data_IF_419467777166
#
_entry.id   IF_419467777166
#
_cell.length_a   1.000
_cell.length_b   1.000
_cell.length_c   1.000
_cell.angle_alpha   90.00
_cell.angle_beta   90.00
_cell.angle_gamma   90.00
#
_symmetry.space_group_name_H-M   'P 1'
#
loop_
_entity.id
_entity.type
_entity.pdbx_description
1 polymer ?
#
# COMPACT_ATOMS: atom_id res chain seq x y z
N UNK A 1 4.41 25.17 -11.80
CA UNK A 1 2.90 24.34 -11.48
C UNK A 1 2.35 23.46 -12.55
N UNK A 2 2.44 22.08 -11.51
CA UNK A 2 2.14 21.02 -12.77
C UNK A 2 0.68 20.83 -13.46
N UNK A 3 1.06 20.37 -14.73
CA UNK A 3 -0.34 20.44 -15.58
C UNK A 3 -1.01 19.15 -15.03
N UNK A 4 -2.23 19.60 -15.17
CA UNK A 4 -3.50 17.80 -15.58
C UNK A 4 -3.83 17.85 -17.13
N UNK A 5 -3.68 16.83 -17.34
CA UNK A 5 -3.73 16.21 -18.77
C UNK A 5 -5.08 15.51 -18.43
N UNK A 6 -6.01 16.43 -19.29
CA UNK A 6 -7.46 15.12 -19.56
C UNK A 6 -8.00 14.64 -21.07
N UNK A 7 -6.78 14.76 -22.23
CA UNK A 7 -7.23 14.04 -23.42
C UNK A 7 -6.32 13.20 -23.66
N UNK A 8 -5.28 12.68 -22.86
CA UNK A 8 -4.65 11.35 -23.04
C UNK A 8 -4.66 10.41 -22.18
N UNK A 9 -3.83 9.12 -22.44
CA UNK A 9 -3.81 8.67 -21.23
C UNK A 9 -2.37 7.97 -21.11
N UNK A 10 -1.73 7.11 -20.28
CA UNK A 10 -0.28 7.15 -19.79
C UNK A 10 -0.12 6.07 -20.96
N UNK A 11 -0.44 4.85 -21.41
CA UNK A 11 -0.63 4.12 -22.18
C UNK A 11 -0.46 4.52 -23.79
N UNK A 12 -0.90 5.57 -24.13
CA UNK A 12 -1.07 6.20 -25.21
C UNK A 12 0.02 6.82 -25.48
N UNK A 13 0.67 7.98 -24.33
CA UNK A 13 1.90 8.74 -24.11
C UNK A 13 3.31 7.98 -23.91
N UNK A 14 3.39 6.67 -23.62
CA UNK A 14 4.41 5.73 -23.72
C UNK A 14 4.88 5.86 -22.50
N UNK A 15 3.93 5.94 -21.33
CA UNK A 15 4.63 5.84 -19.92
C UNK A 15 3.48 4.37 -19.17
N UNK A 16 4.58 3.72 -18.18
CA UNK A 16 4.42 2.43 -17.61
C UNK A 16 3.91 2.86 -16.29
N UNK A 17 3.45 2.39 -15.55
CA UNK A 17 3.89 2.15 -14.07
C UNK A 17 5.05 1.14 -13.65
N UNK A 18 6.10 1.74 -12.66
CA UNK A 18 7.43 0.94 -12.58
C UNK A 18 6.77 0.06 -11.50
N UNK A 19 8.02 -1.23 -11.77
CA UNK A 19 7.84 -2.22 -10.14
C UNK A 19 8.04 -1.26 -9.11
N UNK A 20 7.71 -1.42 -7.76
CA UNK A 20 8.27 -0.83 -7.05
C UNK A 20 9.33 -2.26 -6.27
N UNK A 21 10.19 -2.75 -7.10
CA UNK A 21 11.71 -3.11 -6.68
C UNK A 21 12.74 -2.53 -7.56
N UNK A 22 11.65 -1.50 -8.63
CA UNK A 22 13.01 -0.69 -9.74
C UNK A 22 13.12 0.77 -9.15
N UNK A 23 14.54 1.27 -9.37
CA UNK A 23 14.88 2.17 -8.45
C UNK A 23 14.63 3.48 -8.37
N UNK A 24 14.02 3.81 -7.25
CA UNK A 24 13.90 4.87 -6.23
C UNK A 24 14.15 6.66 -6.32
N UNK A 25 13.59 7.33 -6.14
CA UNK A 25 14.06 9.07 -6.03
C UNK A 25 13.86 8.50 -4.98
N UNK A 26 12.78 8.48 -4.16
CA UNK A 26 12.37 8.57 -2.31
C UNK A 26 10.99 8.20 -2.12
N UNK A 27 10.99 8.39 -1.34
CA UNK A 27 9.10 7.34 -0.19
C UNK A 27 9.05 8.65 0.35
N UNK A 28 7.54 8.29 0.32
CA UNK A 28 6.89 9.07 1.46
C UNK A 28 6.33 8.44 2.56
N UNK A 29 5.96 9.25 3.83
CA UNK A 29 4.66 8.18 5.13
C UNK A 29 4.10 9.59 5.23
N UNK A 30 2.25 9.86 5.23
CA UNK A 30 1.86 10.11 6.33
C UNK A 30 1.85 10.77 7.56
N UNK A 31 2.03 11.22 8.24
CA UNK A 31 2.26 11.28 10.05
C UNK A 31 1.17 10.69 10.64
N UNK A 32 0.98 10.01 11.40
CA UNK A 32 -0.02 9.24 11.92
C UNK A 32 -0.01 10.70 13.33
N UNK A 33 -1.68 10.70 13.88
CA UNK A 33 -2.14 11.85 14.52
C UNK A 33 -3.47 11.69 14.83
N UNK A 34 -3.86 12.32 15.94
CA UNK A 34 -5.35 11.96 17.06
C UNK A 34 -6.45 11.61 15.79
N UNK A 35 -6.96 10.52 16.31
CA UNK A 35 -8.38 10.46 15.09
C UNK A 35 -9.03 8.83 15.92
N UNK A 36 -9.84 8.32 15.16
CA UNK A 36 -10.66 6.75 15.13
C UNK A 36 -9.37 6.00 15.17
N UNK A 37 -8.04 6.09 14.21
CA UNK A 37 -7.74 5.18 13.91
C UNK A 37 -6.56 4.53 14.92
N UNK A 38 -6.10 5.55 15.37
CA UNK A 38 -4.82 5.90 16.15
C UNK A 38 -4.79 6.13 17.67
N UNK A 39 -4.93 4.64 18.69
CA UNK A 39 -4.83 5.35 19.97
C UNK A 39 -4.08 6.02 20.38
N UNK A 40 -4.34 6.77 22.36
CA UNK A 40 -3.82 7.27 22.82
C UNK A 40 -3.64 9.14 22.21
N UNK A 41 -3.82 9.85 20.93
CA UNK A 41 -3.99 10.49 19.89
C UNK A 41 -2.54 10.08 18.95
N UNK A 42 -2.61 8.96 18.68
CA UNK A 42 -1.88 8.68 17.59
C UNK A 42 -0.03 8.37 18.68
N UNK A 43 0.64 8.70 19.74
CA UNK A 43 1.94 8.60 20.33
C UNK A 43 2.21 7.69 20.17
N UNK A 44 1.67 6.40 19.75
CA UNK A 44 2.50 5.30 19.90
C UNK A 44 2.90 5.29 18.00
N UNK A 45 1.67 5.04 17.19
CA UNK A 45 2.09 5.25 15.83
C UNK A 45 2.93 6.02 15.31
N UNK A 46 3.28 7.12 16.21
CA UNK A 46 4.06 8.40 15.62
C UNK A 46 5.18 7.54 16.20
N UNK A 47 5.79 6.49 17.16
CA UNK A 47 7.08 6.26 17.11
C UNK A 47 7.13 5.04 16.33
N UNK A 48 6.37 4.47 15.81
CA UNK A 48 6.32 3.62 14.66
C UNK A 48 6.65 4.31 13.20
N UNK A 49 6.19 5.64 12.96
CA UNK A 49 6.61 6.28 11.69
C UNK A 49 7.69 7.02 11.85
N UNK A 50 8.66 7.13 12.78
CA UNK A 50 9.99 7.51 13.29
C UNK A 50 10.66 6.61 12.97
N UNK A 51 10.55 5.20 13.54
CA UNK A 51 11.37 4.12 13.25
C UNK A 51 11.81 3.98 11.53
N UNK A 52 10.20 3.67 11.26
CA UNK A 52 9.81 3.38 9.99
C UNK A 52 10.96 4.79 8.93
N UNK A 53 10.39 5.83 8.97
CA UNK A 53 10.89 6.42 8.33
C UNK A 53 12.79 7.24 8.45
N UNK A 54 13.01 6.78 9.85
CA UNK A 54 14.36 7.09 9.72
C UNK A 54 15.10 6.28 9.08
N UNK A 55 14.47 4.89 9.18
CA UNK A 55 15.17 3.57 8.23
C UNK A 55 15.26 3.89 7.00
N UNK A 56 14.31 4.45 6.45
CA UNK A 56 14.15 4.69 4.89
C UNK A 56 14.95 5.77 4.70
N UNK A 57 15.29 7.14 5.44
CA UNK A 57 16.48 7.92 5.21
C UNK A 57 17.99 7.40 5.18
N UNK A 58 17.88 6.07 5.23
CA UNK A 58 19.46 5.66 5.25
C UNK A 58 19.63 5.06 4.03
N UNK A 59 18.56 4.75 3.46
CA UNK A 59 18.65 4.17 1.82
C UNK A 59 18.01 5.12 0.95
N UNK A 60 17.11 6.08 1.28
CA UNK A 60 16.88 7.09 -0.23
C UNK A 60 16.04 8.45 0.51
N UNK A 61 15.94 9.53 -0.55
CA UNK A 61 14.95 10.77 -0.14
C UNK A 61 13.74 10.23 0.51
N UNK A 62 13.52 10.82 2.00
CA UNK A 62 12.45 10.35 2.82
C UNK A 62 11.70 11.80 3.17
N UNK A 63 10.06 11.80 2.70
CA UNK A 63 9.44 12.83 3.26
C UNK A 63 8.28 12.89 3.76
N UNK A 64 8.26 13.19 5.51
CA UNK A 64 7.09 13.04 5.74
C UNK A 64 5.91 14.19 5.76
N UNK A 65 4.88 13.97 5.64
CA UNK A 65 4.04 14.85 5.64
C UNK A 65 3.16 14.68 6.98
N UNK A 66 2.69 16.08 7.15
CA UNK A 66 2.10 16.28 8.33
C UNK A 66 0.96 17.35 8.17
N UNK A 67 0.02 17.62 9.50
CA UNK A 67 -0.86 18.71 9.36
C UNK A 67 0.04 19.60 10.23
N UNK A 68 -0.19 20.46 10.71
CA UNK A 68 0.23 22.00 10.94
C UNK A 68 0.54 21.94 12.25
N UNK A 69 -0.82 21.60 13.14
CA UNK A 69 -0.58 21.02 14.79
C UNK A 69 0.70 20.11 15.05
N UNK A 70 0.54 18.65 13.41
CA UNK A 70 1.66 18.24 14.37
C UNK A 70 3.26 18.59 13.73
N UNK A 71 3.54 19.59 12.72
CA UNK A 71 4.62 19.81 12.05
C UNK A 71 5.97 20.01 12.99
N UNK A 72 5.85 20.57 14.33
CA UNK A 72 6.73 21.19 15.36
C UNK A 72 7.19 19.34 15.76
N UNK A 73 6.14 18.76 16.16
CA UNK A 73 6.47 17.38 17.17
C UNK A 73 7.03 16.21 15.56
N UNK A 74 6.80 16.51 15.11
CA UNK A 74 7.19 15.49 13.65
C UNK A 74 8.56 15.78 13.25
N UNK A 75 8.72 16.91 13.28
CA UNK A 75 9.87 17.45 12.86
C UNK A 75 11.14 17.02 14.00
N UNK A 76 10.63 17.50 15.26
CA UNK A 76 11.70 17.05 16.51
C UNK A 76 12.12 15.83 16.62
N UNK A 77 10.87 14.73 16.34
CA UNK A 77 11.48 13.70 16.50
C UNK A 77 12.02 12.72 14.99
N UNK A 78 12.30 13.77 14.03
CA UNK A 78 12.49 12.77 12.85
C UNK A 78 13.87 13.17 12.23
N UNK A 79 14.87 12.59 12.26
CA UNK A 79 16.42 12.72 11.37
C UNK A 79 16.56 14.12 10.46
N UNK A 80 17.03 14.97 10.66
CA UNK A 80 18.02 15.81 9.93
C UNK A 80 17.71 15.69 8.74
N UNK A 81 17.71 14.04 7.84
CA UNK A 81 17.77 13.40 6.76
C UNK A 81 16.19 13.41 5.78
N UNK A 82 15.09 13.54 7.25
CA UNK A 82 14.15 13.67 6.45
C UNK A 82 13.51 14.72 5.95
N UNK A 83 12.84 14.80 4.96
CA UNK A 83 12.05 15.98 4.61
C UNK A 83 10.91 16.40 5.46
N UNK A 84 10.56 17.55 5.87
CA UNK A 84 8.82 17.05 6.75
C UNK A 84 7.99 18.34 5.94
N UNK A 85 6.77 18.19 5.43
CA UNK A 85 5.90 19.12 4.64
C UNK A 85 4.77 18.85 5.10
N UNK A 86 4.09 20.13 5.49
CA UNK A 86 2.94 20.51 5.79
C UNK A 86 1.80 19.71 4.23
N UNK A 87 0.67 19.64 4.85
CA UNK A 87 -0.03 19.01 3.79
C UNK A 87 -1.17 18.58 4.51
N UNK A 88 -2.48 18.67 4.55
CA UNK A 88 -3.49 18.41 4.92
C UNK A 88 -4.86 17.41 4.42
N UNK A 89 -4.44 16.03 5.45
CA UNK A 89 -5.44 14.73 5.20
C UNK A 89 -6.32 14.51 5.93
N UNK A 90 -7.48 13.50 5.35
CA UNK A 90 -8.00 13.30 6.87
C UNK A 90 -7.27 11.80 7.34
N UNK A 91 -6.38 10.95 6.79
CA UNK A 91 -5.90 10.14 7.92
C UNK A 91 -4.06 10.14 7.33
N UNK A 92 -3.42 8.81 7.59
CA UNK A 92 -2.08 8.15 7.42
C UNK A 92 -1.95 7.21 6.76
N UNK A 93 -2.59 6.47 5.58
CA UNK A 93 -2.34 5.62 4.64
C UNK A 93 -2.15 6.49 3.15
N UNK A 94 -0.77 6.26 3.39
CA UNK A 94 -0.08 7.47 1.83
C UNK A 94 -0.04 6.45 0.40
N UNK A 95 -0.39 4.96 0.54
CA UNK A 95 -0.05 3.84 -0.26
C UNK A 95 -1.68 4.30 -1.53
N UNK A 96 -2.54 4.13 -0.41
CA UNK A 96 -4.28 3.80 -0.58
C UNK A 96 -4.63 5.43 -1.68
N UNK A 97 -4.62 6.55 -0.96
CA UNK A 97 -4.68 7.92 -1.59
C UNK A 97 -3.59 8.48 -2.18
N UNK A 98 -2.59 7.99 -2.49
CA UNK A 98 -1.15 8.17 -2.56
C UNK A 98 -1.32 9.14 -4.69
N UNK A 99 -0.01 9.12 -4.50
CA UNK A 99 0.23 9.29 -6.59
C UNK A 99 1.07 7.88 -7.26
N UNK A 100 -0.23 7.16 -7.98
CA UNK A 100 0.37 6.37 -9.10
C UNK A 100 1.41 7.03 -9.85
N UNK A 101 2.54 6.93 -9.64
CA UNK A 101 3.69 7.63 -10.61
C UNK A 101 3.53 6.72 -12.04
N UNK A 102 4.02 7.06 -13.34
CA UNK A 102 4.06 6.62 -14.04
C UNK A 102 5.27 7.34 -15.05
N UNK A 103 6.34 6.28 -15.40
CA UNK A 103 7.41 6.60 -16.14
C UNK A 103 7.69 6.23 -17.73
N UNK A 104 8.49 6.77 -18.62
CA UNK A 104 8.84 6.71 -19.68
C UNK A 104 10.26 6.23 -19.98
N UNK A 105 10.50 5.27 -21.25
CA UNK A 105 11.94 5.79 -21.86
C UNK A 105 12.55 6.98 -22.07
N UNK A 106 11.80 8.01 -22.01
CA UNK A 106 12.74 9.13 -22.16
C UNK A 106 13.20 9.93 -20.99
N UNK A 107 13.35 9.22 -19.56
CA UNK A 107 13.25 9.92 -18.90
C UNK A 107 12.08 11.15 -17.82
N UNK A 108 11.25 10.90 -18.12
CA UNK A 108 10.08 11.82 -17.62
C UNK A 108 9.36 10.82 -16.68
N UNK A 109 8.78 11.33 -15.65
CA UNK A 109 7.90 11.00 -14.24
C UNK A 109 6.44 11.85 -15.06
N UNK A 110 5.58 11.17 -14.75
CA UNK A 110 4.04 11.90 -14.69
C UNK A 110 3.64 11.06 -13.31
N UNK A 111 2.46 11.54 -13.01
CA UNK A 111 1.45 11.34 -11.98
C UNK A 111 -0.38 10.61 -12.54
N UNK A 112 -0.64 9.97 -11.99
CA UNK A 112 -2.01 9.46 -12.14
C UNK A 112 -2.89 9.87 -11.20
N UNK A 113 -3.73 10.69 -10.71
CA UNK A 113 -5.06 10.89 -10.28
C UNK A 113 -5.77 10.32 -10.31
N UNK A 114 -5.95 8.97 -9.46
CA UNK A 114 -7.34 8.29 -9.38
C UNK A 114 -8.33 8.81 -8.28
N UNK A 115 -9.63 8.44 -8.12
CA UNK A 115 -10.19 8.74 -7.33
C UNK A 115 -9.88 8.01 -5.86
N UNK A 116 -10.42 8.47 -4.79
CA UNK A 116 -10.30 8.19 -3.52
C UNK A 116 -11.55 8.21 -2.88
N UNK A 117 -12.27 7.21 -2.25
CA UNK A 117 -13.54 6.78 -1.62
C UNK A 117 -13.50 6.20 0.32
N UNK A 118 -12.45 6.83 0.82
CA UNK A 118 -12.17 5.78 1.99
C UNK A 118 -12.60 4.37 2.49
N UNK A 119 -12.66 3.59 1.15
CA UNK A 119 -12.10 2.39 0.71
C UNK A 119 -13.78 1.52 1.02
N UNK A 120 -14.90 2.99 0.58
CA UNK A 120 -16.35 1.95 0.04
C UNK A 120 -17.02 3.46 0.12
N UNK A 121 -16.91 4.51 0.43
CA UNK A 121 -17.66 5.67 0.27
C UNK A 121 -18.90 5.73 1.65
N UNK A 122 -19.70 6.57 1.24
CA UNK A 122 -21.11 6.96 2.60
C UNK A 122 -21.32 5.39 3.07
N UNK A 123 -21.19 4.61 2.18
CA UNK A 123 -21.98 3.28 3.34
C UNK A 123 -21.13 2.33 3.76
N UNK A 124 -20.08 1.71 3.05
CA UNK A 124 -19.03 1.08 3.64
C UNK A 124 -17.78 1.21 3.99
N UNK A 125 -17.56 2.74 3.75
CA UNK A 125 -16.22 3.08 3.94
C UNK A 125 -16.12 3.39 5.16
N UNK A 126 -14.62 3.61 5.42
CA UNK A 126 -13.45 3.28 6.80
C UNK A 126 -13.59 4.71 7.53
N UNK A 127 -14.20 5.73 6.95
CA UNK A 127 -14.54 6.85 7.75
C UNK A 127 -15.39 8.22 6.71
N UNK A 128 -15.68 8.97 7.08
CA UNK A 128 -16.31 10.39 6.42
C UNK A 128 -15.87 11.69 8.09
N UNK A 129 -15.54 12.94 6.84
CA UNK A 129 -15.17 12.89 5.37
C UNK A 129 -13.85 12.65 4.75
N UNK A 130 -13.61 12.32 3.96
CA UNK A 130 -12.10 11.89 3.04
C UNK A 130 -12.08 12.78 2.11
N UNK A 131 -12.18 14.01 2.18
CA UNK A 131 -12.19 15.23 1.22
C UNK A 131 -10.77 15.71 1.24
N UNK A 132 -10.13 16.22 1.95
CA UNK A 132 -8.53 16.10 2.20
C UNK A 132 -8.01 15.42 1.37
N UNK A 133 -7.96 14.09 1.45
CA UNK A 133 -7.65 12.45 1.34
C UNK A 133 -7.47 12.61 -0.78
N UNK A 134 -8.95 12.86 -0.72
CA UNK A 134 -9.18 13.27 -2.56
C UNK A 134 -7.81 13.95 -3.39
N UNK A 135 -7.77 15.23 -1.91
CA UNK A 135 -6.94 16.31 -2.53
C UNK A 135 -5.28 15.97 -2.98
N UNK A 136 -5.07 14.63 -2.08
CA UNK A 136 -3.57 14.88 -1.66
C UNK A 136 -2.52 14.45 -3.21
N UNK A 137 -3.36 13.47 -3.74
CA UNK A 137 -2.57 13.56 -4.83
C UNK A 137 -1.77 14.67 -5.54
N UNK A 138 -3.24 15.34 -5.37
CA UNK A 138 -2.98 16.47 -7.12
C UNK A 138 -1.83 17.58 -5.85
N UNK A 139 -2.18 17.65 -4.69
CA UNK A 139 -0.98 18.29 -3.81
C UNK A 139 0.29 17.79 -3.99
N UNK A 140 0.43 16.57 -3.43
CA UNK A 140 1.77 16.01 -3.79
C UNK A 140 2.19 16.49 -5.63
N UNK A 141 1.65 15.92 -6.58
CA UNK A 141 2.17 16.53 -8.25
C UNK A 141 2.75 17.71 -7.97
N UNK A 142 1.55 18.97 -7.22
CA UNK A 142 2.43 20.41 -7.46
C UNK A 142 3.82 20.54 -6.44
N UNK A 143 3.86 19.61 -5.37
CA UNK A 143 5.05 19.87 -4.57
C UNK A 143 6.45 19.63 -5.45
N UNK A 144 6.00 17.88 -6.25
CA UNK A 144 7.01 17.66 -6.83
C UNK A 144 7.22 18.47 -8.40
N UNK A 145 6.36 19.33 -8.52
CA UNK A 145 6.20 19.96 -9.72
C UNK A 145 6.36 18.62 -11.32
N UNK A 146 5.52 17.72 -11.16
CA UNK A 146 5.12 16.71 -11.65
C UNK A 146 3.46 16.50 -12.65
N UNK A 147 3.30 16.67 -13.72
CA UNK A 147 2.36 16.57 -14.75
C UNK A 147 1.66 15.70 -14.11
N UNK A 148 0.20 15.76 -14.35
CA UNK A 148 -0.50 13.95 -14.13
C UNK A 148 -1.90 14.07 -14.77
N UNK A 149 -2.38 12.69 -15.14
CA UNK A 149 -3.79 12.13 -15.68
C UNK A 149 -4.48 12.05 -14.95
N UNK A 150 -5.64 13.05 -14.93
CA UNK A 150 -6.97 12.51 -14.50
C UNK A 150 -7.38 11.52 -14.66
N UNK A 151 -7.79 10.65 -13.77
CA UNK A 151 -8.69 9.44 -13.62
C UNK A 151 -9.78 9.47 -12.63
N UNK A 152 -9.72 10.70 -11.70
CA UNK A 152 -10.60 10.52 -10.84
C UNK A 152 -12.12 9.87 -10.81
N UNK A 153 -12.42 9.61 -11.89
CA UNK A 153 -13.75 9.04 -11.97
C UNK A 153 -13.73 7.06 -12.43
N UNK A 154 -12.37 6.89 -11.81
CA UNK A 154 -12.05 5.43 -11.18
C UNK A 154 -11.37 5.39 -10.03
N UNK A 155 -12.26 4.82 -8.66
CA UNK A 155 -11.97 4.58 -7.54
C UNK A 155 -10.28 3.59 -7.77
N UNK A 156 -9.41 3.59 -7.25
CA UNK A 156 -8.57 2.98 -7.29
C UNK A 156 -7.48 3.40 -6.07
N UNK A 157 -7.16 2.21 -4.72
CA UNK A 157 -5.97 2.31 -3.89
C UNK A 157 -4.81 1.78 -4.67
N UNK A 158 -3.75 2.62 -3.70
CA UNK A 158 -2.46 1.53 -4.31
C UNK A 158 -2.63 -0.02 -3.51
N UNK A 159 -3.05 -0.16 -2.40
CA UNK A 159 -2.60 -1.11 -1.70
C UNK A 159 -3.68 -2.77 -2.37
N UNK A 160 -4.87 -2.01 -3.54
CA UNK A 160 -5.44 -2.81 -3.59
C UNK A 160 -4.94 -3.58 -5.29
N UNK A 161 -3.50 -2.67 -5.39
CA UNK A 161 -2.79 -3.00 -6.55
C UNK A 161 -1.59 -4.04 -6.45
N UNK A 162 -1.07 -4.24 -7.35
CA UNK A 162 0.80 -4.79 -7.27
C UNK A 162 0.82 -5.02 -8.74
N UNK A 163 2.30 -4.72 -9.49
CA UNK A 163 2.21 -4.32 -10.29
C UNK A 163 4.21 -4.84 -10.81
N UNK A 164 4.41 -5.79 -11.74
CA UNK A 164 5.77 -6.46 -12.07
C UNK A 164 6.78 -4.99 -12.89
N UNK A 165 6.33 -4.41 -13.47
CA UNK A 165 6.78 -3.27 -14.14
C UNK A 165 7.09 -3.59 -15.53
N UNK A 166 6.37 -4.69 -16.23
CA UNK A 166 6.65 -5.07 -17.50
C UNK A 166 5.22 -5.64 -18.11
N UNK A 167 4.32 -4.86 -17.57
CA UNK A 167 3.29 -4.46 -18.08
C UNK A 167 1.48 -5.77 -17.41
N UNK A 168 2.08 -6.31 -16.32
CA UNK A 168 1.64 -7.33 -15.56
C UNK A 168 0.76 -6.09 -13.93
N UNK A 169 -0.66 -6.58 -13.83
CA UNK A 169 -1.15 -6.41 -12.95
C UNK A 169 -1.22 -7.61 -11.94
N UNK A 170 -1.35 -7.92 -10.49
CA UNK A 170 -2.28 -8.58 -10.00
C UNK A 170 -3.14 -7.82 -9.01
N UNK A 171 -4.55 -8.24 -9.20
CA UNK A 171 -6.06 -7.59 -8.59
C UNK A 171 -6.28 -8.33 -7.57
N UNK A 172 -7.72 -8.28 -6.84
CA UNK A 172 -8.16 -9.07 -5.92
C UNK A 172 -9.89 -8.42 -6.87
N UNK A 173 -10.80 -9.76 -7.16
CA UNK A 173 -11.94 -9.32 -7.05
C UNK A 173 -12.94 -8.56 -6.28
N UNK A 174 -12.95 -9.09 -4.90
CA UNK A 174 -13.49 -8.68 -4.15
C UNK A 174 -13.35 -7.53 -3.52
N UNK A 175 -12.24 -6.74 -3.94
CA UNK A 175 -12.04 -5.18 -3.78
C UNK A 175 -12.25 -4.69 -5.13
N UNK A 176 -11.85 -4.77 -6.44
CA UNK A 176 -11.91 -3.70 -7.11
C UNK A 176 -13.00 -4.29 -7.96
N UNK A 177 -13.92 -5.36 -7.73
CA UNK A 177 -15.03 -5.34 -8.46
C UNK A 177 -16.39 -5.12 -6.91
N UNK A 178 -15.79 -4.54 -6.37
CA UNK A 178 -16.58 -4.36 -4.94
C UNK A 178 -18.19 -2.91 -5.52
N UNK A 179 -19.21 -3.28 -5.67
CA UNK A 179 -19.88 -2.29 -5.83
C UNK A 179 -19.99 -1.01 -4.93
N UNK A 180 -19.52 -0.41 -3.71
CA UNK A 180 -18.90 0.38 -3.07
C UNK A 180 -17.70 1.16 -3.88
N UNK A 181 -16.61 0.46 -4.87
CA UNK A 181 -15.46 1.35 -5.72
C UNK A 181 -16.28 1.71 -6.71
N UNK A 182 -16.70 1.05 -7.83
CA UNK A 182 -16.91 1.16 -9.00
C UNK A 182 -18.20 0.43 -9.70
N UNK A 183 -18.95 0.58 -8.57
CA UNK A 183 -19.89 -0.54 -8.92
C UNK A 183 -20.82 -0.05 -10.26
N UNK A 184 -20.63 0.91 -11.13
CA UNK A 184 -21.38 1.10 -12.25
C UNK A 184 -20.46 1.10 -13.36
N UNK A 185 -19.39 0.34 -13.27
CA UNK A 185 -18.65 -0.01 -14.24
C UNK A 185 -18.37 -1.82 -14.37
N UNK A 186 -18.08 -2.39 -15.36
CA UNK A 186 -18.32 -3.97 -15.51
C UNK A 186 -16.56 -4.45 -15.40
N UNK A 187 -16.34 -5.73 -15.36
CA UNK A 187 -14.88 -6.53 -15.08
C UNK A 187 -14.05 -5.64 -15.95
N UNK A 188 -14.28 -5.88 -17.31
CA UNK A 188 -13.50 -5.51 -18.63
C UNK A 188 -13.39 -4.13 -18.51
N UNK A 189 -14.36 -3.22 -18.34
CA UNK A 189 -13.85 -1.65 -18.20
C UNK A 189 -13.02 -1.38 -16.89
N UNK A 190 -12.86 -1.99 -15.66
CA UNK A 190 -12.01 -2.19 -14.97
C UNK A 190 -10.66 -2.73 -15.61
N UNK A 191 -10.55 -3.81 -15.99
CA UNK A 191 -9.53 -3.76 -16.49
C UNK A 191 -8.78 -3.49 -17.66
N UNK A 192 -10.01 -2.51 -18.66
CA UNK A 192 -9.38 -1.26 -19.22
C UNK A 192 -8.95 -0.15 -19.15
N UNK A 193 -9.56 0.31 -17.80
CA UNK A 193 -8.94 1.94 -17.08
C UNK A 193 -7.47 1.10 -16.72
N UNK A 194 -7.66 0.09 -15.73
CA UNK A 194 -5.83 -0.57 -15.12
C UNK A 194 -5.02 -0.22 -16.28
N UNK A 195 -5.42 -0.94 -17.79
CA UNK A 195 -4.48 -0.74 -18.81
C UNK A 195 -3.74 0.40 -19.41
N UNK A 196 -5.09 1.44 -19.52
CA UNK A 196 -5.14 2.21 -19.86
C UNK A 196 -3.94 3.51 -19.45
N UNK A 197 -4.56 3.38 -17.63
CA UNK A 197 -3.88 4.74 -16.72
C UNK A 197 -2.58 4.12 -16.34
N UNK A 198 -2.28 2.60 -16.27
CA UNK A 198 -1.39 1.97 -15.72
C UNK A 198 -0.22 1.46 -16.49
N UNK A 199 -0.56 1.83 -18.05
CA UNK A 199 0.41 1.22 -19.06
C UNK A 199 0.74 0.23 -19.03
N UNK A 200 -0.46 -1.26 -18.67
CA UNK A 200 0.05 -2.53 -18.46
C UNK A 200 -0.83 -3.02 -19.84
N UNK A 201 -0.40 -4.38 -20.25
CA UNK A 201 -1.18 -5.20 -20.70
C UNK A 201 -2.04 -6.17 -20.12
N UNK A 202 -1.39 -6.72 -19.14
CA UNK A 202 -1.94 -7.93 -18.07
C UNK A 202 -2.93 -8.04 -17.01
N UNK A 203 -3.75 -8.26 -16.87
CA UNK A 203 -4.15 -8.54 -15.62
C UNK A 203 -4.83 -9.53 -14.85
N UNK A 204 -4.51 -10.04 -13.37
CA UNK A 204 -4.64 -11.60 -13.27
C UNK A 204 -5.48 -11.03 -12.27
N UNK A 205 -6.46 -11.57 -11.66
CA UNK A 205 -7.39 -11.46 -10.93
C UNK A 205 -7.28 -12.74 -9.56
N UNK A 206 -7.30 -12.49 -8.36
CA UNK A 206 -7.34 -13.15 -7.21
C UNK A 206 -8.42 -13.15 -7.37
N UNK A 207 -9.23 -13.92 -6.49
CA UNK A 207 -10.96 -13.99 -5.96
C UNK A 207 -11.04 -13.24 -4.89
N UNK A 208 -10.12 -13.21 -4.01
CA UNK A 208 -10.86 -12.67 -2.27
C UNK A 208 -9.09 -11.79 -1.75
N UNK A 209 -9.33 -11.29 -1.22
CA UNK A 209 -8.12 -11.03 0.05
C UNK A 209 -8.03 -11.74 0.92
N UNK A 210 -7.14 -11.34 2.29
CA UNK A 210 -7.15 -11.82 4.00
C UNK A 210 -8.18 -11.86 4.34
N UNK A 211 -8.48 -12.91 4.97
CA UNK A 211 -8.97 -12.54 6.06
C UNK A 211 -9.24 -11.32 7.03
N UNK A 212 -9.84 -10.69 7.83
CA UNK A 212 -9.77 -9.55 8.48
C UNK A 212 -9.34 -8.27 7.81
N UNK A 213 -9.06 -8.21 6.71
CA UNK A 213 -8.84 -7.47 6.28
C UNK A 213 -10.30 -6.26 6.02
N UNK A 214 -9.99 -4.88 6.25
CA UNK A 214 -11.16 -3.71 6.29
C UNK A 214 -11.05 -2.89 4.88
N UNK A 215 -9.95 -3.37 4.28
CA UNK A 215 -10.26 -2.55 2.65
C UNK A 215 -11.21 -3.51 1.81
N UNK A 216 -11.91 -4.33 1.72
CA UNK A 216 -12.17 -5.22 0.97
C UNK A 216 -11.56 -6.56 -0.32
N UNK A 217 -10.51 -6.58 0.75
CA UNK A 217 -9.19 -7.84 0.20
C UNK A 217 -8.45 -7.04 -0.51
N UNK A 218 -7.59 -5.88 0.00
CA UNK A 218 -6.32 -5.66 -0.69
C UNK A 218 -5.24 -6.65 -1.28
N UNK A 219 -4.23 -6.43 -2.35
CA UNK A 219 -3.81 -7.48 -3.07
C UNK A 219 -2.20 -7.27 -1.96
N UNK A 220 -1.95 -6.49 -1.05
CA UNK A 220 -0.46 -6.26 -0.84
C UNK A 220 -0.80 -7.13 0.60
N UNK A 221 -1.78 -7.36 1.16
CA UNK A 221 -1.69 -8.48 2.34
C UNK A 221 -1.49 -9.75 1.64
N UNK A 222 -1.72 -9.83 0.39
CA UNK A 222 -1.88 -11.79 -0.64
C UNK A 222 -0.29 -12.13 -1.03
N UNK A 223 0.17 -10.99 -1.80
CA UNK A 223 1.33 -11.35 -2.64
C UNK A 223 1.64 -10.01 -3.25
N UNK A 224 3.16 -10.19 -3.25
CA UNK A 224 3.99 -8.83 -3.69
C UNK A 224 4.99 -9.59 -5.13
N UNK A 225 5.15 -9.14 -6.34
CA UNK A 225 6.31 -9.28 -7.16
C UNK A 225 7.66 -8.87 -6.62
N UNK A 226 8.77 -9.99 -6.45
CA UNK A 226 9.80 -9.52 -5.79
C UNK A 226 10.80 -9.13 -7.16
N UNK A 227 10.37 -9.46 -8.12
CA UNK A 227 10.65 -8.94 -9.42
C UNK A 227 10.08 -9.66 -10.68
N UNK A 228 10.35 -8.96 -11.85
CA UNK A 228 9.62 -9.93 -12.88
C UNK A 228 9.01 -11.40 -13.26
N UNK A 229 8.21 -11.82 -13.19
CA UNK A 229 8.03 -13.77 -12.68
C UNK A 229 8.13 -13.70 -11.27
N UNK A 230 8.89 -13.46 -10.30
CA UNK A 230 8.93 -14.15 -9.26
C UNK A 230 8.12 -13.40 -7.64
N UNK A 231 7.26 -14.21 -7.46
CA UNK A 231 6.03 -13.59 -6.30
C UNK A 231 6.16 -14.14 -5.23
N UNK A 232 6.38 -13.16 -4.03
CA UNK A 232 5.80 -13.56 -2.92
C UNK A 232 4.37 -14.11 -2.22
N UNK A 233 4.21 -14.85 -1.67
CA UNK A 233 2.82 -14.77 -1.29
C UNK A 233 2.23 -15.33 0.13
N UNK A 234 1.33 -14.85 0.90
CA UNK A 234 0.94 -14.98 2.13
C UNK A 234 0.82 -16.64 2.47
N UNK A 235 1.02 -17.15 3.61
CA UNK A 235 0.69 -18.72 3.47
C UNK A 235 0.42 -19.05 5.07
N UNK A 236 -0.05 -20.26 5.23
CA UNK A 236 -0.29 -21.01 6.12
C UNK A 236 -0.38 -22.43 5.62
N UNK A 237 0.33 -23.68 6.40
CA UNK A 237 0.13 -24.78 6.14
C UNK A 237 -0.44 -25.43 6.88
N UNK A 238 -1.42 -24.88 7.91
CA UNK A 238 -2.67 -25.57 8.33
C UNK A 238 -3.73 -25.44 7.67
N UNK A 239 -4.05 -26.65 7.07
CA UNK A 239 -5.31 -26.64 6.25
C UNK A 239 -6.84 -25.87 6.89
N UNK A 240 -6.14 -26.24 8.12
CA UNK A 240 -7.91 -26.13 8.81
C UNK A 240 -7.82 -24.31 9.50
N UNK A 241 -6.42 -23.64 9.12
CA UNK A 241 -6.73 -22.08 9.32
C UNK A 241 -7.21 -21.27 8.75
N UNK A 242 -8.25 -20.28 9.15
CA UNK A 242 -8.66 -19.37 8.78
C UNK A 242 -8.63 -19.13 7.35
N UNK A 243 -7.20 -18.83 7.34
CA UNK A 243 -6.70 -17.95 6.00
C UNK A 243 -6.37 -18.99 4.71
N UNK A 244 -6.08 -20.01 5.30
CA UNK A 244 -5.73 -21.55 4.45
C UNK A 244 -6.48 -21.14 2.76
N UNK A 245 -8.09 -21.42 3.25
CA UNK A 245 -8.53 -21.31 1.66
C UNK A 245 -8.51 -20.41 0.63
N UNK A 246 -8.06 -19.30 1.38
CA UNK A 246 -7.83 -17.44 0.53
C UNK A 246 -6.22 -17.95 0.08
N UNK A 247 -5.67 -18.64 0.68
CA UNK A 247 -4.20 -18.58 0.71
C UNK A 247 -3.76 -19.64 -1.08
N UNK A 248 -4.45 -20.62 -0.53
CA UNK A 248 -5.08 -21.68 -1.50
C UNK A 248 -5.40 -21.60 -2.95
N UNK A 249 -6.57 -20.58 -2.85
CA UNK A 249 -7.07 -19.79 -4.58
C UNK A 249 -5.97 -18.95 -4.30
N UNK A 250 -5.40 -18.13 -4.20
CA UNK A 250 -4.47 -17.42 -4.73
C UNK A 250 -3.23 -18.27 -5.27
N UNK A 251 -2.68 -18.64 -4.70
CA UNK A 251 -1.39 -19.97 -5.47
C UNK A 251 -1.86 -20.91 -6.12
N UNK A 252 -3.55 -21.74 -6.04
CA UNK A 252 -3.80 -22.08 -7.48
C UNK A 252 -4.25 -21.26 -8.69
N UNK A 253 -4.56 -19.61 -8.77
CA UNK A 253 -4.55 -18.63 -9.87
C UNK A 253 -3.23 -18.92 -10.18
N UNK A 254 -2.61 -17.93 -9.59
CA UNK A 254 -1.22 -17.53 -10.09
C UNK A 254 -0.15 -18.74 -10.50
N UNK A 255 -0.43 -19.79 -10.19
CA UNK A 255 0.81 -21.15 -10.54
C UNK A 255 -0.01 -21.78 -11.81
N UNK A 256 -1.19 -21.17 -12.20
CA UNK A 256 -1.84 -21.42 -13.63
C UNK A 256 -1.51 -20.46 -14.66
N UNK A 257 -1.11 -19.20 -14.12
CA UNK A 257 -1.26 -17.94 -14.80
C UNK A 257 0.28 -18.19 -15.47
N UNK A 258 0.51 -17.26 -16.39
CA UNK A 258 1.45 -16.54 -17.25
C UNK A 258 1.59 -14.77 -16.61
N UNK A 259 2.54 -14.15 -17.02
CA UNK A 259 2.77 -12.65 -16.95
C UNK A 259 2.74 -12.18 -18.45
N UNK A 260 2.26 -10.96 -18.58
CA UNK A 260 1.94 -10.19 -19.50
C UNK A 260 3.28 -10.26 -20.52
N UNK A 261 4.62 -11.09 -20.39
CA UNK A 261 5.35 -11.52 -21.35
C UNK A 261 5.81 -12.61 -21.47
N UNK A 262 4.50 -14.07 -20.75
CA UNK A 262 4.48 -15.33 -20.97
C UNK A 262 5.36 -16.15 -19.77
N UNK A 263 5.52 -15.19 -19.39
CA UNK A 263 6.65 -16.30 -17.79
C UNK A 263 5.28 -16.87 -17.25
N UNK A 264 5.86 -18.24 -16.61
CA UNK A 264 5.37 -18.98 -15.37
C UNK A 264 5.69 -18.17 -13.88
N UNK A 265 5.07 -17.93 -13.15
CA UNK A 265 5.49 -17.70 -12.12
C UNK A 265 6.32 -18.80 -11.08
N UNK A 266 7.05 -18.04 -10.20
CA UNK A 266 7.95 -18.72 -9.43
C UNK A 266 7.89 -18.12 -8.22
N UNK A 267 6.99 -19.03 -7.48
CA UNK A 267 5.74 -18.33 -6.34
C UNK A 267 6.88 -18.95 -4.90
N UNK A 268 6.66 -17.79 -3.83
CA UNK A 268 6.93 -18.50 -2.59
C UNK A 268 6.42 -17.83 -1.55
N UNK A 269 6.38 -19.25 -0.92
CA UNK A 269 5.39 -18.97 0.05
C UNK A 269 6.15 -17.82 1.24
N UNK A 270 5.91 -17.22 2.11
CA UNK A 270 5.72 -16.93 3.16
C UNK A 270 5.07 -16.65 5.01
N UNK A 271 5.14 -17.33 5.29
CA UNK A 271 4.29 -17.73 6.70
C UNK A 271 4.04 -16.36 7.70
N UNK A 272 2.70 -16.37 7.31
CA UNK A 272 1.88 -15.19 8.33
C UNK A 272 1.96 -15.55 9.69
N UNK A 273 2.36 -14.31 10.75
CA UNK A 273 2.13 -14.35 12.05
C UNK A 273 0.71 -15.17 12.33
N UNK A 274 0.82 -15.31 13.59
CA UNK A 274 -0.30 -15.69 14.36
C UNK A 274 -1.34 -14.79 14.80
N UNK A 275 -2.88 -14.96 14.47
CA UNK A 275 -3.69 -13.78 14.51
C UNK A 275 -3.94 -13.02 15.63
N UNK A 276 -3.40 -11.82 15.53
CA UNK A 276 -3.23 -11.09 16.83
C UNK A 276 -4.82 -10.07 16.84
N UNK A 277 -5.28 -10.05 18.07
CA UNK A 277 -6.29 -9.39 18.73
C UNK A 277 -5.86 -8.17 19.13
N UNK A 278 -6.79 -6.75 18.65
CA UNK A 278 -7.08 -5.62 19.99
C UNK A 278 -7.33 -6.42 21.02
N UNK A 279 -6.31 -5.59 21.86
CA UNK A 279 -6.97 -6.08 23.89
C UNK A 279 -7.61 -4.97 24.00
N UNK A 280 -8.20 -5.20 25.44
CA UNK A 280 -9.00 -4.74 26.49
C UNK A 280 -8.16 -3.19 26.49
N UNK A 281 -7.13 -3.35 27.10
CA UNK A 281 -6.15 -1.87 26.77
C UNK A 281 -5.82 -1.35 25.92
N UNK A 282 -5.62 -1.92 24.68
CA UNK A 282 -4.99 -1.08 23.97
C UNK A 282 -6.60 -0.54 22.96
N UNK A 283 -7.80 -1.38 23.26
CA UNK A 283 -9.14 -0.82 22.45
C UNK A 283 -9.70 0.84 23.80
N UNK A 284 -9.28 0.63 24.70
CA UNK A 284 -9.60 2.36 25.50
C UNK A 284 -8.81 3.38 24.83
N UNK A 285 -7.95 3.12 23.90
CA UNK A 285 -7.11 4.54 23.60
C UNK A 285 -7.56 5.20 22.59
N UNK A 286 -8.62 4.51 21.90
CA UNK A 286 -9.47 5.06 20.36
C UNK A 286 -10.52 5.53 21.14
N UNK A 287 -10.59 6.87 20.29
CA UNK A 287 -11.55 7.68 20.20
C UNK A 287 -12.83 6.59 19.15
N UNK A 288 -14.13 7.22 19.48
CA UNK A 288 -15.32 6.50 19.00
C UNK A 288 -15.48 7.38 18.45
N UNK A 289 -15.85 7.22 16.83
CA UNK A 289 -16.42 8.37 15.98
C UNK A 289 -17.58 7.68 15.61
N UNK A 290 -18.94 8.63 15.29
CA UNK A 290 -20.20 7.43 14.41
C UNK A 290 -19.78 7.37 12.83
N UNK A 291 -19.06 7.84 12.42
CA UNK A 291 -19.00 7.85 11.01
C UNK A 291 -17.44 7.25 10.59
N UNK A 292 -16.85 6.67 11.32
CA UNK A 292 -15.72 5.67 11.29
C UNK A 292 -15.75 4.00 11.46
N UNK A 293 -15.05 3.48 11.27
CA UNK A 293 -14.78 1.93 11.39
C UNK A 293 -14.27 1.96 13.13
N UNK A 294 -15.05 1.09 14.15
CA UNK A 294 -14.47 0.62 15.31
C UNK A 294 -13.53 -0.01 15.34
N UNK A 295 -12.76 -0.04 15.80
CA UNK A 295 -11.91 -0.58 16.81
C UNK A 295 -12.40 -1.15 18.41
N UNK A 296 -12.57 -2.48 17.76
CA UNK A 296 -13.55 -3.53 19.15
C UNK A 296 -12.26 -4.06 19.91
N UNK A 297 -12.72 -4.52 21.35
CA UNK A 297 -11.80 -5.07 22.06
C UNK A 297 -12.12 -6.67 21.58
N UNK A 298 -10.91 -7.38 21.34
CA UNK A 298 -10.53 -8.84 20.36
C UNK A 298 -11.13 -8.65 19.09
N UNK A 299 -11.15 -7.31 18.50
CA UNK A 299 -11.50 -7.23 16.85
C UNK A 299 -9.62 -8.35 16.48
N UNK A 300 -10.06 -9.34 15.12
CA UNK A 300 -8.82 -9.60 14.98
C UNK A 300 -8.35 -8.61 13.61
N UNK A 301 -6.66 -8.90 13.75
CA UNK A 301 -6.36 -7.85 12.48
C UNK A 301 -5.75 -9.02 11.44
N UNK A 302 -5.77 -8.48 9.90
CA UNK A 302 -5.21 -8.90 9.27
C UNK A 302 -3.28 -8.14 9.12
N UNK A 303 -2.77 -9.01 9.56
CA UNK A 303 -0.88 -9.00 10.11
C UNK A 303 -0.20 -10.14 8.82
N UNK A 304 0.31 -9.28 7.85
CA UNK A 304 1.35 -10.16 7.23
C UNK A 304 2.81 -9.59 6.90
N UNK A 305 3.82 -10.42 6.52
CA UNK A 305 5.24 -9.89 6.63
C UNK A 305 5.33 -8.97 5.65
N UNK A 306 4.32 -9.94 4.32
CA UNK A 306 4.82 -9.20 2.91
C UNK A 306 4.60 -7.51 2.74
N UNK A 307 3.76 -7.27 3.65
CA UNK A 307 2.94 -5.98 3.90
C UNK A 307 4.06 -5.15 4.33
N UNK A 308 5.29 -5.25 3.21
CA UNK A 308 6.79 -4.31 3.58
C UNK A 308 6.97 -3.39 2.50
N UNK A 309 7.93 -2.80 2.44
CA UNK A 309 8.34 -1.73 1.38
C UNK A 309 9.74 -1.72 0.99
N UNK A 310 9.56 -1.90 -0.55
CA UNK A 310 10.89 -1.42 -0.89
C UNK A 310 11.94 -0.51 -0.91
N UNK A 311 12.88 -0.48 -0.51
CA UNK A 311 13.73 0.73 -0.55
C UNK A 311 14.95 0.48 -1.70
N UNK A 312 15.76 1.66 -2.14
CA UNK A 312 16.97 1.37 -2.64
C UNK A 312 17.64 0.30 -1.92
N UNK A 313 18.17 -0.97 -2.71
CA UNK A 313 19.06 -1.85 -1.99
C UNK A 313 18.52 -2.32 -0.44
N UNK A 314 17.58 -1.72 -0.34
CA UNK A 314 16.73 -2.61 0.90
C UNK A 314 15.21 -3.40 0.79
N UNK A 315 14.89 -3.61 1.76
CA UNK A 315 13.32 -4.08 2.03
C UNK A 315 12.93 -4.29 3.55
N UNK A 316 12.05 -3.66 3.94
CA UNK A 316 11.26 -3.26 5.23
C UNK A 316 10.25 -4.27 5.63
N UNK A 317 10.23 -5.53 6.37
CA UNK A 317 9.37 -6.22 6.79
C UNK A 317 8.80 -5.61 8.44
N UNK A 318 7.17 -6.01 8.11
CA UNK A 318 6.58 -5.72 9.91
C UNK A 318 7.53 -6.89 10.39
N UNK A 319 7.46 -6.93 11.91
CA UNK A 319 7.60 -7.70 12.86
C UNK A 319 6.33 -7.04 14.21
N UNK A 320 5.90 -8.22 14.21
CA UNK A 320 4.79 -8.35 15.57
C UNK A 320 5.09 -9.02 16.77
N UNK A 321 6.45 -9.40 17.00
CA UNK A 321 6.87 -9.87 18.29
C UNK A 321 6.16 -11.60 18.16
N UNK A 322 6.02 -11.66 16.90
CA UNK A 322 5.60 -13.54 16.66
C UNK A 322 7.16 -14.36 16.54
N UNK A 323 6.78 -15.62 16.83
CA UNK A 323 7.91 -16.69 16.72
C UNK A 323 8.20 -16.57 15.24
N UNK A 324 7.92 -16.40 14.42
CA UNK A 324 8.04 -16.25 12.61
C UNK A 324 8.70 -14.96 12.38
N UNK A 325 8.38 -14.33 13.43
CA UNK A 325 9.31 -12.81 13.01
C UNK A 325 10.74 -12.81 12.70
N UNK A 326 11.50 -13.64 12.52
CA UNK A 326 12.77 -13.77 12.29
C UNK A 326 13.22 -14.20 10.84
N UNK A 327 12.44 -15.85 11.38
CA UNK A 327 12.37 -16.88 9.99
C UNK A 327 11.68 -16.26 8.50
N UNK A 328 10.32 -14.85 8.68
CA UNK A 328 10.24 -14.15 7.31
C UNK A 328 11.51 -13.53 6.68
N UNK A 329 11.97 -12.57 7.89
CA UNK A 329 13.49 -11.70 7.26
C UNK A 329 14.37 -12.39 6.69
N UNK A 330 14.27 -13.79 7.12
CA UNK A 330 15.59 -14.54 6.48
C UNK A 330 15.19 -15.20 5.21
N UNK A 331 14.01 -15.97 5.02
CA UNK A 331 13.36 -16.10 4.04
C UNK A 331 13.71 -14.61 2.64
N UNK A 332 12.94 -13.64 3.22
CA UNK A 332 13.30 -12.50 2.23
C UNK A 332 14.18 -12.30 1.86
N UNK A 333 15.15 -12.36 2.86
CA UNK A 333 16.88 -12.01 2.45
C UNK A 333 17.26 -13.51 1.54
N UNK A 334 17.04 -14.34 1.80
CA UNK A 334 17.68 -15.47 0.86
C UNK A 334 16.81 -14.72 -0.74
N UNK A 335 15.47 -14.57 -0.78
CA UNK A 335 15.37 -14.61 -2.03
C UNK A 335 15.49 -13.10 -2.66
N UNK A 336 16.08 -11.84 -1.61
CA UNK A 336 16.24 -11.20 -2.49
C UNK A 336 17.91 -10.47 -1.88
N UNK A 337 18.90 -11.73 -2.31
CA UNK A 337 20.27 -11.15 -2.03
C UNK A 337 21.48 -10.03 -2.14
N UNK A 338 20.82 -9.29 -2.81
CA UNK A 338 21.40 -8.12 -3.04
C UNK A 338 20.55 -6.72 -2.54
N UNK A 339 19.62 -7.19 -1.71
CA UNK A 339 19.27 -6.11 -0.60
C UNK A 339 19.12 -6.44 0.69
N UNK A 340 19.36 -5.37 1.77
CA UNK A 340 19.23 -5.81 3.39
C UNK A 340 17.72 -5.69 3.25
N UNK A 341 17.66 -6.99 4.43
CA UNK A 341 16.28 -6.88 4.42
C UNK A 341 16.48 -6.33 5.85
N UNK A 342 15.34 -5.78 6.56
CA UNK A 342 15.42 -5.60 7.70
C UNK A 342 13.74 -5.36 8.56
N UNK A 343 13.87 -6.03 9.72
CA UNK A 343 12.47 -6.05 10.48
C UNK A 343 11.92 -5.14 10.83
N UNK A 344 11.23 -4.32 11.38
CA UNK A 344 10.89 -3.20 12.01
C UNK A 344 9.63 -3.61 12.95
N UNK A 345 9.78 -3.23 13.98
CA UNK A 345 8.66 -3.09 15.11
C UNK A 345 7.33 -2.52 14.86
N UNK A 346 6.54 -3.02 13.75
CA UNK A 346 5.36 -2.09 13.16
C UNK A 346 3.66 -2.61 13.94
N UNK A 347 3.85 -3.65 15.01
CA UNK A 347 2.27 -4.10 15.53
C UNK A 347 1.62 -3.21 15.46
N UNK A 348 2.09 -1.82 16.73
CA UNK A 348 1.21 -0.42 16.79
C UNK A 348 0.21 -0.31 15.60
N UNK A 349 1.06 0.28 14.35
CA UNK A 349 0.81 0.55 13.12
C UNK A 349 -0.78 -0.82 12.78
N UNK A 350 -0.53 -1.83 12.75
CA UNK A 350 -1.06 -2.88 12.72
C UNK A 350 -2.89 -2.65 13.47
N UNK A 351 -2.84 -2.05 14.18
CA UNK A 351 -3.99 -2.07 14.91
C UNK A 351 -4.92 -0.94 14.27
N UNK A 352 -4.50 0.09 13.18
CA UNK A 352 -4.87 0.83 12.62
C UNK A 352 -5.39 0.47 11.23
N UNK A 353 -5.58 -1.13 11.31
CA UNK A 353 -5.69 -1.74 9.73
C UNK A 353 -4.92 -1.96 8.73
N UNK A 354 -3.36 -2.00 9.01
CA UNK A 354 -2.56 -1.85 7.82
C UNK A 354 -0.99 -1.68 8.21
N UNK A 355 -0.23 -1.86 7.56
CA UNK A 355 1.28 -1.89 8.36
C UNK A 355 1.93 -1.28 7.04
N UNK A 356 3.38 -1.29 6.77
CA UNK A 356 5.04 -0.73 6.17
C UNK A 356 4.15 -0.04 4.64
N UNK A 357 3.48 -1.18 3.86
CA UNK A 357 2.96 -1.02 2.95
C UNK A 357 2.11 -0.08 2.40
N UNK A 358 1.28 -0.01 2.88
CA UNK A 358 0.05 0.69 3.51
C UNK A 358 0.50 2.19 3.85
N UNK A 359 1.18 2.03 4.36
CA UNK A 359 1.78 3.32 5.31
C UNK A 359 3.10 4.35 4.54
N UNK A 360 3.35 3.49 3.48
CA UNK A 360 4.28 4.49 2.31
C UNK A 360 4.53 4.51 1.25
N UNK A 361 4.40 5.57 0.71
CA UNK A 361 4.48 5.20 -0.81
C UNK A 361 6.31 5.59 -1.51
N UNK A 362 6.17 5.12 -2.60
CA UNK A 362 7.72 5.00 -3.61
C UNK A 362 7.34 6.17 -4.50
N UNK A 363 8.14 7.37 -4.90
CA UNK A 363 8.80 7.53 -5.98
C UNK A 363 9.85 7.34 -6.66
N UNK A 364 9.49 6.70 -8.15
CA UNK A 364 9.77 6.02 -8.91
C UNK A 364 11.35 7.00 -9.13
N UNK A 365 12.32 6.38 -9.82
CA UNK A 365 13.98 7.14 -10.83
C UNK A 365 13.29 6.90 -12.27
N UNK A 366 12.92 7.68 -12.73
CA UNK A 366 12.94 7.44 -14.64
C UNK A 366 13.97 6.62 -15.20
#
# INVERSE_FOLDING_TARGET
MARTIKNSTPKKDGFRIPGEFEPHKGSFIIWPEKGFAFRNGGKPAQEVAVIVANTIAEFEEMTVICSADQYENARARLSERVRVVEISTNESWVQDKGAFYVINDEGEMRGVQFGFNAYGGLKDGLYFPWDLDQQFAQKLFELENIDSYDAKHFILEGGATHYDGEGTIILTEQCNLNPNRNGDMSKEEVERNCKEYLGLDKVIWLKRGMLYDETDGHVDDICFFIKPGVIALSWVDDVNHPQYPVFKEAYDVLSKETDAKGRKFEIHKIHIPEVIHITEEENKGFDIAADAAPREPNQPLAVTYINGHFVNGGFLVPQFNDPRDQEAVQILQELMPDRKVIGLPTKEWSLSGGNIHCMTLVQPRP
#
